data_IF_017143730115
#
_entry.id   IF_017143730115
#
_cell.length_a   1.000
_cell.length_b   1.000
_cell.length_c   1.000
_cell.angle_alpha   90.00
_cell.angle_beta   90.00
_cell.angle_gamma   90.00
#
_symmetry.space_group_name_H-M   'P 1'
#
loop_
_entity.id
_entity.type
_entity.pdbx_description
1 polymer ?
#
# COMPACT_ATOMS: atom_id res chain seq x y z
N UNK A 1 10.08 16.14 14.52
CA UNK A 1 9.67 15.05 13.70
C UNK A 1 8.27 14.62 14.22
N UNK A 2 6.87 15.36 13.76
CA UNK A 2 5.85 15.05 14.33
C UNK A 2 5.25 13.94 13.30
N UNK A 3 4.05 12.92 13.79
CA UNK A 3 3.54 12.12 13.17
C UNK A 3 2.28 13.14 12.49
N UNK A 4 3.04 13.81 11.62
CA UNK A 4 1.86 14.69 10.45
C UNK A 4 1.95 14.32 9.39
N UNK A 5 1.20 13.47 8.94
CA UNK A 5 1.17 12.86 7.41
C UNK A 5 -0.23 13.18 6.59
N UNK A 6 0.29 13.62 5.27
CA UNK A 6 -0.89 13.57 4.61
C UNK A 6 -2.22 12.68 4.80
N UNK A 7 -3.39 13.00 4.42
CA UNK A 7 -4.58 12.12 4.70
C UNK A 7 -4.56 11.09 3.36
N UNK A 8 -3.72 11.07 2.45
CA UNK A 8 -3.54 10.14 1.09
C UNK A 8 -2.15 9.31 1.93
N UNK A 9 -1.28 9.46 2.95
CA UNK A 9 -0.62 9.12 2.83
C UNK A 9 -1.52 7.60 3.88
N UNK A 10 -1.66 8.70 4.61
CA UNK A 10 -2.54 7.28 5.62
C UNK A 10 -3.38 6.44 5.08
N UNK A 11 -4.14 6.93 4.58
CA UNK A 11 -5.17 5.74 3.80
C UNK A 11 -3.78 4.78 3.03
N UNK A 12 -3.08 5.41 2.25
CA UNK A 12 -1.80 4.34 1.68
C UNK A 12 -1.64 3.07 2.65
N UNK A 13 -0.94 3.66 3.13
CA UNK A 13 -0.89 2.80 4.18
C UNK A 13 -1.61 1.94 5.13
N UNK A 14 -2.51 2.51 5.21
CA UNK A 14 -3.73 1.67 6.11
C UNK A 14 -4.43 0.28 4.89
N UNK A 15 -4.42 0.20 3.57
CA UNK A 15 -4.92 -0.40 2.35
C UNK A 15 -3.39 -1.14 2.76
N UNK A 16 -2.41 -0.83 2.39
CA UNK A 16 -1.18 -1.87 2.44
C UNK A 16 -1.43 -2.71 3.81
N UNK A 17 -2.03 -2.27 5.02
CA UNK A 17 -1.63 -3.11 6.10
C UNK A 17 -3.04 -4.12 5.59
N UNK A 18 -3.77 -3.72 5.45
CA UNK A 18 -5.11 -4.31 5.55
C UNK A 18 -4.86 -5.33 4.35
N UNK A 19 -4.51 -5.31 3.13
CA UNK A 19 -4.11 -5.63 2.03
C UNK A 19 -3.16 -6.84 2.47
N UNK A 20 -1.71 -6.70 3.25
CA UNK A 20 -0.94 -7.89 3.56
C UNK A 20 -1.81 -8.55 4.65
N UNK A 21 -2.36 -8.72 5.58
CA UNK A 21 -2.54 -9.23 6.27
C UNK A 21 -3.59 -10.20 5.84
N UNK A 22 -4.60 -9.50 5.07
CA UNK A 22 -5.96 -10.40 4.32
C UNK A 22 -5.25 -11.68 3.53
N UNK A 23 -3.74 -11.20 2.54
CA UNK A 23 -2.97 -12.22 1.87
C UNK A 23 -2.23 -13.23 3.00
N UNK A 24 -1.90 -12.91 4.16
CA UNK A 24 -1.33 -13.22 4.71
C UNK A 24 -2.09 -14.00 5.43
N UNK A 25 -3.22 -14.05 5.82
CA UNK A 25 -4.39 -14.57 6.85
C UNK A 25 -4.32 -16.11 7.09
N UNK A 26 -3.65 -17.09 5.43
CA UNK A 26 -3.78 -18.60 5.12
C UNK A 26 -2.59 -18.97 5.87
N UNK A 27 -1.52 -18.03 6.36
CA UNK A 27 -0.59 -18.83 6.69
C UNK A 27 0.23 -19.75 5.50
N UNK A 28 0.17 -19.55 4.34
CA UNK A 28 0.96 -19.83 3.04
C UNK A 28 1.31 -18.43 2.13
N UNK A 29 1.76 -18.59 1.35
CA UNK A 29 2.29 -18.09 0.51
C UNK A 29 2.62 -18.63 -0.75
N UNK A 30 2.50 -18.25 -2.06
CA UNK A 30 1.99 -18.37 -3.12
C UNK A 30 2.38 -17.29 -4.37
N UNK A 31 3.15 -17.77 -5.45
CA UNK A 31 3.74 -16.56 -6.53
C UNK A 31 2.79 -15.92 -7.04
N UNK A 32 1.44 -16.09 -7.23
CA UNK A 32 -0.23 -15.14 -7.35
C UNK A 32 -0.33 -14.31 -6.59
N UNK A 33 -0.19 -14.45 -4.82
CA UNK A 33 -0.14 -13.47 -3.93
C UNK A 33 1.13 -12.35 -4.08
N UNK A 34 1.88 -13.40 -4.37
CA UNK A 34 3.51 -12.30 -4.46
C UNK A 34 3.26 -11.25 -5.48
N UNK A 35 2.75 -11.59 -6.59
CA UNK A 35 2.36 -10.90 -7.74
C UNK A 35 1.18 -9.42 -7.54
N UNK A 36 0.06 -9.97 -6.72
CA UNK A 36 -0.76 -9.19 -6.12
C UNK A 36 -0.36 -7.93 -5.45
N UNK A 37 0.63 -8.39 -4.53
CA UNK A 37 0.99 -7.28 -3.55
C UNK A 37 2.06 -6.59 -4.63
N UNK A 38 2.44 -6.80 -5.39
CA UNK A 38 3.68 -5.99 -6.46
C UNK A 38 3.11 -5.47 -7.21
N UNK A 39 1.56 -5.74 -7.88
CA UNK A 39 0.48 -5.11 -8.62
C UNK A 39 0.10 -4.22 -7.80
N UNK A 40 -0.41 -4.32 -6.19
CA UNK A 40 -1.09 -3.38 -5.82
C UNK A 40 -0.01 -2.03 -5.16
N UNK A 41 1.68 -2.87 -5.36
CA UNK A 41 2.68 -1.73 -4.98
C UNK A 41 3.19 -0.65 -6.06
N UNK A 42 2.37 -1.43 -7.46
CA UNK A 42 2.66 -0.22 -8.55
C UNK A 42 1.25 0.61 -8.32
N UNK A 43 0.29 0.27 -8.15
CA UNK A 43 -0.38 1.04 -8.34
C UNK A 43 -0.86 2.22 -7.41
N UNK A 44 -0.43 1.53 -6.05
CA UNK A 44 -0.23 2.93 -5.12
C UNK A 44 0.94 3.92 -5.72
N UNK A 45 2.26 3.65 -6.16
CA UNK A 45 3.35 4.14 -6.63
C UNK A 45 2.68 5.17 -7.99
N UNK A 46 2.14 4.84 -8.47
CA UNK A 46 1.38 5.40 -9.56
C UNK A 46 0.38 6.50 -9.05
N UNK A 47 -0.13 5.94 -8.47
CA UNK A 47 -1.15 7.37 -7.55
C UNK A 47 -0.44 8.16 -6.71
N UNK A 48 0.91 8.17 -6.24
CA UNK A 48 1.66 8.47 -5.62
C UNK A 48 2.24 10.07 -6.67
N UNK A 49 2.51 9.17 -7.84
CA UNK A 49 3.31 9.74 -8.84
C UNK A 49 2.02 11.13 -9.10
N UNK A 50 1.23 10.95 -9.07
CA UNK A 50 -0.18 11.98 -9.62
C UNK A 50 -0.74 12.70 -9.03
N UNK A 51 -0.54 12.45 -7.43
CA UNK A 51 -0.29 12.92 -6.19
C UNK A 51 0.34 13.98 -6.04
N UNK A 52 -0.28 15.68 -6.27
CA UNK A 52 0.58 17.06 -5.97
C UNK A 52 1.19 16.88 -4.92
N UNK A 53 2.48 17.32 -4.76
CA UNK A 53 3.65 17.00 -3.66
C UNK A 53 2.75 18.27 -3.14
N UNK A 54 3.14 18.38 -1.54
CA UNK A 54 2.42 19.30 -0.57
C UNK A 54 3.60 20.39 -1.01
N UNK A 55 3.55 21.63 -0.96
CA UNK A 55 4.47 22.78 -1.21
C UNK A 55 4.65 23.24 0.05
#
# INVERSE_FOLDING_TARGET
>A
MALDFDPFELVAVAVAVWLTNSISNDGRSNWLEGILLVATYAVITRAFFFHPAPG
#
